data_IF_526174863580
#
_entry.id   IF_526174863580
#
_cell.length_a   1.000
_cell.length_b   1.000
_cell.length_c   1.000
_cell.angle_alpha   90.00
_cell.angle_beta   90.00
_cell.angle_gamma   90.00
#
_symmetry.space_group_name_H-M   'P 1'
#
loop_
_entity.id
_entity.type
_entity.pdbx_description
1 polymer ?
#
# COMPACT_ATOMS: atom_id res chain seq x y z
N UNK A 1 5.67 0.15 13.95
CA UNK A 1 6.21 0.78 12.77
C UNK A 1 5.37 1.50 12.07
N UNK A 2 5.41 2.55 11.61
CA UNK A 2 4.94 3.31 10.63
C UNK A 2 5.36 2.62 9.38
N UNK A 3 3.81 2.63 8.67
CA UNK A 3 4.29 2.86 7.22
C UNK A 3 3.26 4.24 6.13
N UNK A 4 4.74 4.81 5.90
CA UNK A 4 4.18 5.94 4.68
C UNK A 4 3.80 5.58 3.24
N UNK A 5 2.34 5.89 2.57
CA UNK A 5 2.12 5.56 1.68
C UNK A 5 1.95 6.97 0.74
N UNK A 6 2.80 6.88 -0.36
CA UNK A 6 2.55 8.54 -0.59
C UNK A 6 2.67 8.47 -2.38
N UNK A 7 2.21 9.11 -2.70
CA UNK A 7 2.08 9.62 -4.19
C UNK A 7 3.00 11.20 -4.58
N UNK A 8 3.51 11.81 -3.78
CA UNK A 8 4.56 12.77 -4.17
C UNK A 8 5.83 12.72 -4.82
N UNK A 9 6.44 13.74 -5.40
CA UNK A 9 7.53 13.93 -6.15
C UNK A 9 8.72 12.93 -4.95
N UNK A 10 10.06 12.67 -5.33
CA UNK A 10 11.15 11.95 -4.79
C UNK A 10 11.56 13.44 -4.09
N UNK A 11 11.68 14.57 -4.30
CA UNK A 11 12.17 15.59 -3.45
C UNK A 11 10.87 16.00 -1.99
N UNK A 12 9.97 15.83 -2.57
CA UNK A 12 8.65 16.03 -1.47
C UNK A 12 8.49 14.85 -0.86
N UNK A 13 8.65 13.93 -1.55
CA UNK A 13 8.54 12.17 -0.61
C UNK A 13 9.66 12.04 0.79
N UNK A 14 11.46 12.28 0.10
CA UNK A 14 12.00 13.10 1.02
C UNK A 14 12.03 14.20 2.33
N UNK A 15 11.74 14.84 1.67
CA UNK A 15 11.15 16.33 2.96
C UNK A 15 10.30 15.47 3.80
N UNK A 16 9.54 14.89 3.54
CA UNK A 16 7.89 14.33 4.30
C UNK A 16 8.52 13.16 5.47
N UNK A 17 9.60 12.02 4.59
CA UNK A 17 10.52 11.24 5.56
C UNK A 17 11.14 12.21 6.23
N UNK A 18 11.69 13.30 6.22
CA UNK A 18 12.76 13.89 7.46
C UNK A 18 11.88 14.57 8.56
N UNK A 19 10.42 14.51 8.32
CA UNK A 19 9.47 15.52 9.30
C UNK A 19 9.33 14.05 10.47
N UNK A 20 9.49 13.16 10.22
CA UNK A 20 9.46 12.18 11.52
C UNK A 20 10.66 11.56 12.19
N UNK A 21 10.40 11.78 13.51
CA UNK A 21 11.08 11.04 14.38
C UNK A 21 12.16 10.32 14.64
N UNK A 22 11.34 9.06 13.68
CA UNK A 22 11.95 7.96 13.31
C UNK A 22 11.58 7.44 11.85
N UNK A 23 12.37 6.87 10.90
CA UNK A 23 12.24 6.68 9.80
C UNK A 23 11.13 5.89 9.89
N UNK A 24 9.93 6.30 8.76
CA UNK A 24 8.93 5.32 8.00
C UNK A 24 9.15 4.24 7.18
N UNK A 25 8.50 3.26 7.27
CA UNK A 25 8.36 2.05 5.77
C UNK A 25 8.17 2.64 4.97
N UNK A 26 8.70 3.01 3.78
CA UNK A 26 7.86 3.87 2.22
C UNK A 26 7.23 2.89 1.39
N UNK A 27 6.21 3.34 1.14
CA UNK A 27 5.26 3.35 -0.03
C UNK A 27 5.17 3.99 -0.94
N UNK A 28 6.28 3.86 -1.84
CA UNK A 28 6.21 5.38 -3.12
C UNK A 28 6.27 4.51 -4.77
N UNK A 29 5.44 5.47 -5.47
CA UNK A 29 5.67 5.36 -6.86
C UNK A 29 6.86 5.05 -7.29
N UNK A 30 7.44 4.02 -8.14
CA UNK A 30 8.38 3.41 -8.92
C UNK A 30 7.89 3.10 -10.44
N UNK A 31 6.65 3.55 -10.78
CA UNK A 31 6.30 3.18 -11.87
C UNK A 31 6.12 1.74 -12.14
N UNK A 32 6.25 0.83 -11.53
CA UNK A 32 6.14 -1.02 -11.80
C UNK A 32 4.87 -1.36 -11.25
N UNK A 33 4.24 -0.64 -10.01
CA UNK A 33 3.11 -1.31 -9.35
C UNK A 33 1.68 -1.85 -10.47
N UNK A 34 1.64 -3.44 -10.50
CA UNK A 34 0.65 -3.86 -11.20
C UNK A 34 -0.74 -3.57 -10.90
N UNK A 35 -1.88 -3.50 -11.30
CA UNK A 35 -3.25 -3.18 -11.11
C UNK A 35 -3.56 -4.73 -10.40
N UNK A 36 -4.44 -4.60 -9.53
CA UNK A 36 -4.51 -5.96 -9.08
C UNK A 36 -6.14 -6.19 -9.76
N UNK A 37 -6.34 -7.62 -10.31
CA UNK A 37 -6.58 -8.54 -10.85
C UNK A 37 -7.89 -9.40 -10.33
N UNK A 38 -8.14 -9.08 -8.87
CA UNK A 38 -9.33 -9.48 -8.26
C UNK A 38 -9.32 -11.07 -7.72
N UNK A 39 -8.09 -11.47 -7.59
CA UNK A 39 -8.20 -13.33 -7.86
C UNK A 39 -7.93 -13.96 -6.15
N UNK A 40 -8.10 -12.81 -5.38
CA UNK A 40 -8.79 -13.23 -4.28
C UNK A 40 -7.05 -13.81 -3.10
N UNK A 41 -6.50 -14.76 -4.19
CA UNK A 41 -5.09 -15.34 -3.60
C UNK A 41 -4.75 -15.26 -2.11
N UNK A 42 -4.59 -13.69 -2.03
CA UNK A 42 -3.50 -12.70 -0.78
C UNK A 42 -4.79 -12.68 0.27
N UNK A 43 -6.03 -13.28 0.03
CA UNK A 43 -6.75 -13.90 1.54
C UNK A 43 -6.67 -15.29 1.67
N UNK A 44 -6.43 -16.00 0.51
CA UNK A 44 -6.71 -17.43 0.42
C UNK A 44 -5.85 -18.23 0.46
N UNK A 45 -4.74 -18.25 -0.14
CA UNK A 45 -4.02 -19.37 -0.70
C UNK A 45 -2.32 -18.64 -0.41
N UNK A 46 -2.21 -17.48 -0.34
CA UNK A 46 -1.00 -16.44 0.52
C UNK A 46 -1.30 -15.88 1.15
N UNK A 47 -1.73 -15.53 2.20
CA UNK A 47 -2.48 -14.31 3.05
C UNK A 47 -1.11 -13.47 3.92
N UNK A 48 -1.82 -12.03 3.14
CA UNK A 48 -1.11 -11.21 3.10
C UNK A 48 0.27 -10.62 1.89
N UNK A 49 0.38 -11.63 0.85
CA UNK A 49 0.65 -12.07 -0.27
C UNK A 49 0.18 -11.72 -1.64
N UNK A 50 0.67 -10.78 -2.34
CA UNK A 50 -0.37 -10.84 -3.60
C UNK A 50 0.65 -11.64 -5.14
N UNK A 51 -0.43 -12.47 -5.61
CA UNK A 51 0.38 -13.33 -6.89
C UNK A 51 1.28 -12.52 -7.72
N UNK A 52 1.06 -10.94 -8.31
CA UNK A 52 1.05 -10.51 -8.89
C UNK A 52 2.71 -10.16 -8.23
N UNK A 53 4.10 -10.80 -8.93
CA UNK A 53 5.25 -10.60 -8.06
C UNK A 53 5.95 -9.23 -8.85
N UNK A 54 5.52 -8.49 -8.10
CA UNK A 54 6.11 -6.88 -7.99
C UNK A 54 6.87 -6.09 -6.36
N UNK A 55 7.77 -5.43 -6.29
CA UNK A 55 7.88 -4.81 -5.37
C UNK A 55 6.82 -4.56 -4.16
N UNK A 56 5.72 -4.61 -4.67
CA UNK A 56 4.47 -4.31 -3.74
C UNK A 56 3.52 -5.84 -3.02
N UNK A 57 4.32 -6.68 -3.73
CA UNK A 57 3.22 -7.92 -3.50
C UNK A 57 3.15 -7.95 -2.73
N UNK A 58 4.33 -7.90 -1.31
CA UNK A 58 4.00 -7.95 0.08
C UNK A 58 3.33 -6.28 0.81
N UNK A 59 2.58 -5.53 0.35
CA UNK A 59 1.82 -4.43 0.96
C UNK A 59 1.07 -4.82 1.87
N UNK A 60 0.21 -6.20 1.71
CA UNK A 60 -0.84 -6.70 2.33
C UNK A 60 -0.42 -7.21 4.08
N UNK A 61 0.68 -7.97 3.94
CA UNK A 61 1.63 -8.23 4.79
C UNK A 61 2.49 -6.98 5.44
N UNK A 62 2.84 -5.89 5.16
CA UNK A 62 3.09 -5.38 5.12
C UNK A 62 2.13 -4.22 5.88
N UNK A 63 1.13 -3.64 5.62
CA UNK A 63 0.03 -3.31 6.47
C UNK A 63 -0.27 -3.94 7.90
N UNK A 64 -0.38 -4.78 7.23
CA UNK A 64 -0.68 -6.15 8.91
C UNK A 64 0.11 -6.32 10.17
N UNK A 65 1.51 -5.78 9.67
CA UNK A 65 2.39 -5.62 11.10
C UNK A 65 2.84 -3.74 11.18
N UNK A 66 1.92 -3.09 10.44
CA UNK A 66 2.03 -1.45 10.56
C UNK A 66 1.33 -1.44 12.08
N UNK A 67 2.00 -0.58 13.15
CA UNK A 67 1.24 0.43 14.16
C UNK A 67 0.56 1.27 13.93
N UNK A 68 0.99 2.12 12.79
CA UNK A 68 0.01 3.13 12.24
C UNK A 68 0.18 2.74 10.74
N UNK A 69 -0.34 3.62 9.72
CA UNK A 69 -0.48 3.63 8.38
C UNK A 69 -0.57 5.41 7.55
N UNK A 70 0.03 6.01 7.70
CA UNK A 70 0.06 7.32 7.44
C UNK A 70 0.21 7.50 5.64
N UNK A 71 -1.21 7.68 5.00
CA UNK A 71 -1.66 8.00 3.18
C UNK A 71 -1.43 9.46 3.02
N UNK A 72 -0.75 10.07 2.43
CA UNK A 72 -0.53 11.34 1.49
C UNK A 72 -0.38 11.24 0.22
N UNK A 73 -1.96 11.59 -0.06
CA UNK A 73 -2.46 11.42 -1.42
C UNK A 73 -2.98 12.88 -2.23
N UNK A 74 -2.45 13.06 -3.00
CA UNK A 74 -3.76 14.13 -4.36
C UNK A 74 -4.99 13.83 -4.26
N UNK A 75 -5.68 14.60 -3.75
CA UNK A 75 -7.54 14.34 -3.89
C UNK A 75 -7.64 14.67 -5.24
N UNK A 76 -7.82 12.91 -6.17
CA UNK A 76 -8.50 12.87 -7.32
C UNK A 76 -9.50 12.45 -7.32
N UNK A 77 -10.47 13.41 -8.37
CA UNK A 77 -12.11 13.07 -8.49
C UNK A 77 -12.96 12.89 -6.64
N UNK A 78 -12.36 13.50 -5.54
CA UNK A 78 -12.73 13.44 -4.49
C UNK A 78 -12.05 12.81 -3.70
N UNK A 79 -11.31 11.29 -4.02
CA UNK A 79 -10.84 10.42 -3.67
C UNK A 79 -8.90 10.47 -3.50
N UNK A 80 -8.65 9.25 -3.42
CA UNK A 80 -7.03 8.70 -3.03
C UNK A 80 -6.91 9.15 -5.25
N UNK A 81 -5.43 9.47 -5.52
CA UNK A 81 -4.77 8.49 -6.36
C UNK A 81 -4.10 7.76 -7.17
N UNK A 82 -4.27 7.07 -8.35
CA UNK A 82 -4.68 6.34 -8.78
C UNK A 82 -3.64 5.25 -8.79
N UNK A 83 -2.14 5.56 -8.24
CA UNK A 83 -1.23 4.98 -7.15
C UNK A 83 -1.90 4.77 -5.94
N UNK A 84 -2.02 5.13 -5.13
CA UNK A 84 -2.62 5.45 -4.10
C UNK A 84 -3.36 4.07 -3.76
N UNK A 85 -4.46 4.25 -4.43
CA UNK A 85 -6.05 3.30 -4.68
C UNK A 85 -5.44 1.78 -4.70
N UNK A 86 -4.57 2.03 -5.93
CA UNK A 86 -3.91 0.55 -6.35
C UNK A 86 -2.97 0.03 -5.51
N UNK A 87 -2.32 0.72 -4.28
CA UNK A 87 -1.50 0.45 -3.39
C UNK A 87 -2.64 -0.28 -2.47
N UNK A 88 -3.50 0.31 -2.14
CA UNK A 88 -4.82 -0.28 -0.84
C UNK A 88 -5.61 -1.77 -1.88
N UNK A 89 -6.04 -1.79 -2.95
CA UNK A 89 -6.05 -2.63 -3.82
C UNK A 89 -5.60 -3.96 -3.83
N UNK A 90 -4.27 -3.32 -3.43
CA UNK A 90 -3.19 -4.84 -3.85
C UNK A 90 -2.85 -5.27 -2.56
N UNK A 91 -3.75 -4.54 -1.27
CA UNK A 91 -3.44 -5.02 -0.46
C UNK A 91 -4.92 -5.31 0.88
N UNK A 92 -5.55 -5.30 -0.13
CA UNK A 92 -7.18 -6.32 0.64
C UNK A 92 -6.57 -7.10 1.80
N UNK A 93 -5.98 -7.79 1.79
CA UNK A 93 -5.52 -9.14 2.88
C UNK A 93 -4.98 -8.28 4.35
N UNK A 94 -5.16 -6.99 4.07
CA UNK A 94 -4.34 -6.34 5.75
C UNK A 94 -6.16 -6.19 6.49
N UNK A 95 -7.03 -6.48 5.35
CA UNK A 95 -8.61 -6.60 6.30
C UNK A 95 -9.21 -7.22 6.56
N UNK A 96 -10.18 -7.99 7.18
CA UNK A 96 -10.66 -9.57 7.39
C UNK A 96 -11.74 -9.48 6.13
N UNK A 97 -11.72 -10.79 5.63
CA UNK A 97 -12.33 -10.54 3.99
C UNK A 97 -13.89 -11.34 4.22
N UNK A 98 -14.61 -11.16 5.13
CA UNK A 98 -15.81 -11.63 5.48
C UNK A 98 -16.38 -12.82 4.35
N UNK A 99 -15.46 -13.83 3.75
CA UNK A 99 -16.31 -14.49 2.80
C UNK A 99 -16.82 -15.63 3.70
N UNK A 100 -18.12 -15.87 2.88
CA UNK A 100 -18.90 -16.93 3.66
C UNK A 100 -18.91 -17.74 2.51
N UNK A 101 -18.66 -19.54 2.70
CA UNK A 101 -18.31 -20.22 1.62
C UNK A 101 -19.93 -21.32 2.37
#
# INVERSE_FOLDING_TARGET
MIVLIHDLSEKEGKQLVLSYDQPPTVVADDGTIKHCVGCFGCWTKDPGVCILNDKYNKNGALLGNATEVHIFSRCYYGGFSPFIKNVLDRSISYVHPDLRI
#
